data_IF_214393310586
#
_entry.id   IF_214393310586
#
_cell.length_a   1.000
_cell.length_b   1.000
_cell.length_c   1.000
_cell.angle_alpha   90.00
_cell.angle_beta   90.00
_cell.angle_gamma   90.00
#
_symmetry.space_group_name_H-M   'P 1'
#
loop_
_entity.id
_entity.type
_entity.pdbx_description
1 polymer ?
#
# COMPACT_ATOMS: atom_id res chain seq x y z
N UNK A 1 15.37 32.98 16.43
CA UNK A 1 16.45 31.88 16.04
C UNK A 1 16.08 30.28 16.35
N UNK A 2 15.80 30.47 17.52
CA UNK A 2 15.44 29.09 18.36
C UNK A 2 14.12 28.54 17.99
N UNK A 3 13.08 29.60 18.29
CA UNK A 3 12.08 29.25 18.11
C UNK A 3 11.21 28.76 16.69
N UNK A 4 12.37 29.30 15.89
CA UNK A 4 11.61 29.09 13.97
C UNK A 4 12.17 28.18 13.60
N UNK A 5 13.76 27.24 14.12
CA UNK A 5 13.78 25.84 13.88
C UNK A 5 12.98 24.74 14.76
N UNK A 6 12.52 25.16 15.97
CA UNK A 6 12.14 24.12 16.63
C UNK A 6 10.64 24.35 15.93
N UNK A 7 10.04 25.35 15.57
CA UNK A 7 8.63 25.39 14.58
C UNK A 7 8.89 24.55 13.49
N UNK A 8 9.87 24.71 13.01
CA UNK A 8 10.43 24.05 11.18
C UNK A 8 10.48 22.33 11.75
N UNK A 9 11.09 22.00 12.73
CA UNK A 9 11.13 21.15 12.85
C UNK A 9 10.15 20.34 13.59
N UNK A 10 9.64 20.84 14.01
CA UNK A 10 7.99 19.88 14.32
C UNK A 10 7.16 19.80 13.72
N UNK A 11 7.15 20.59 11.97
CA UNK A 11 6.32 20.57 11.06
C UNK A 11 6.85 19.49 10.54
N UNK A 12 8.43 19.68 10.33
CA UNK A 12 9.52 18.72 9.19
C UNK A 12 8.82 16.52 9.99
N UNK A 13 9.09 17.07 11.14
CA UNK A 13 8.29 15.95 11.90
C UNK A 13 7.13 14.94 11.40
N UNK A 14 6.12 16.29 11.70
CA UNK A 14 4.98 15.65 11.91
C UNK A 14 4.71 15.42 9.99
N UNK A 15 5.07 15.91 9.28
CA UNK A 15 5.17 15.84 7.41
C UNK A 15 5.09 14.32 7.90
N UNK A 16 7.21 14.01 7.99
CA UNK A 16 7.32 12.58 7.73
C UNK A 16 6.94 11.41 8.46
N UNK A 17 6.46 11.80 9.19
CA UNK A 17 5.37 10.48 10.48
C UNK A 17 4.12 10.33 9.82
N UNK A 18 3.49 11.41 9.00
CA UNK A 18 2.20 11.30 8.43
C UNK A 18 2.46 10.47 6.99
N UNK A 19 3.50 10.85 6.51
CA UNK A 19 3.95 10.21 5.05
C UNK A 19 3.92 8.58 5.15
N UNK A 20 4.83 8.36 6.62
CA UNK A 20 5.38 7.00 7.10
C UNK A 20 3.57 6.25 7.39
N UNK A 21 3.21 7.06 7.92
CA UNK A 21 1.51 6.25 8.27
C UNK A 21 0.72 6.05 7.04
N UNK A 22 0.81 6.92 6.03
CA UNK A 22 0.10 6.83 5.04
C UNK A 22 0.61 6.02 4.15
N UNK A 23 2.21 5.44 3.97
CA UNK A 23 2.71 4.41 3.37
C UNK A 23 2.46 3.06 3.99
N UNK A 24 2.25 2.74 5.23
CA UNK A 24 1.91 1.75 6.17
C UNK A 24 0.56 1.55 5.76
N UNK A 25 -0.22 2.42 5.51
CA UNK A 25 -2.35 2.20 5.59
C UNK A 25 -1.77 1.79 3.93
N UNK A 26 -1.14 2.11 3.27
CA UNK A 26 -0.95 1.50 1.88
C UNK A 26 -0.83 0.21 1.77
N UNK A 27 0.46 0.03 2.13
CA UNK A 27 1.26 -1.35 2.02
C UNK A 27 -0.13 -2.54 2.59
N UNK A 28 -0.45 -1.95 4.21
CA UNK A 28 -1.27 -2.67 5.04
C UNK A 28 -2.67 -3.07 4.46
N UNK A 29 -3.41 -1.97 3.07
CA UNK A 29 -4.29 -2.39 2.70
C UNK A 29 -4.07 -3.65 1.48
N UNK A 30 -2.55 -3.25 0.67
CA UNK A 30 -2.17 -4.30 -0.36
C UNK A 30 -1.72 -5.46 0.46
N UNK A 31 -1.48 -5.60 1.26
CA UNK A 31 -0.96 -6.74 1.92
C UNK A 31 -2.98 -7.52 2.17
N UNK A 32 -3.56 -6.98 2.70
CA UNK A 32 -4.86 -7.50 3.01
C UNK A 32 -5.49 -8.02 1.68
N UNK A 33 -5.62 -7.26 0.93
CA UNK A 33 -6.38 -7.73 -0.47
C UNK A 33 -5.79 -8.55 -0.82
N UNK A 34 -4.20 -8.90 -0.69
CA UNK A 34 -3.78 -10.21 -1.42
C UNK A 34 -4.21 -11.52 -0.44
N UNK A 35 -4.10 -11.12 0.89
CA UNK A 35 -5.07 -12.40 1.55
C UNK A 35 -5.98 -12.76 1.27
N UNK A 36 -6.92 -11.91 1.37
CA UNK A 36 -8.28 -12.06 0.76
C UNK A 36 -8.64 -12.85 -0.75
N UNK A 37 -7.48 -12.33 -1.16
CA UNK A 37 -7.41 -12.68 -2.81
C UNK A 37 -7.33 -14.75 -2.96
N UNK A 38 -6.07 -14.36 -2.28
CA UNK A 38 -5.41 -16.15 -2.35
C UNK A 38 -6.54 -16.93 -1.13
N UNK A 39 -7.39 -16.57 -0.22
CA UNK A 39 -7.87 -17.30 0.29
C UNK A 39 -9.33 -17.53 -0.82
N UNK A 40 -9.72 -16.61 -1.67
CA UNK A 40 -10.38 -17.24 -2.69
C UNK A 40 -10.23 -17.95 -3.86
N UNK A 41 -9.05 -17.85 -4.38
CA UNK A 41 -8.21 -18.40 -5.13
C UNK A 41 -7.63 -20.57 -4.72
N UNK A 42 -8.41 -20.65 -3.32
CA UNK A 42 -7.79 -22.09 -2.71
C UNK A 42 -9.07 -22.89 -3.39
N UNK A 43 -9.81 -22.05 -3.32
CA UNK A 43 -11.38 -22.69 -3.75
C UNK A 43 -11.28 -23.11 -5.30
N UNK A 44 -10.59 -23.01 -5.70
CA UNK A 44 -10.47 -22.95 -7.25
C UNK A 44 -9.79 -24.62 -7.80
N UNK A 45 -9.96 -25.14 -8.47
CA UNK A 45 -9.55 -26.84 -8.33
C UNK A 45 -8.54 -26.36 -9.69
N UNK A 46 -8.78 -25.43 -10.76
CA UNK A 46 -8.18 -25.47 -11.90
C UNK A 46 -7.10 -24.54 -11.45
N UNK A 47 -5.42 -25.23 -11.43
CA UNK A 47 -4.67 -24.44 -11.19
C UNK A 47 -3.82 -23.01 -11.76
N UNK A 48 -4.40 -23.92 -13.55
CA UNK A 48 -4.32 -22.59 -14.63
C UNK A 48 -5.23 -21.17 -14.58
N UNK A 49 -6.55 -21.48 -14.12
CA UNK A 49 -7.06 -20.13 -13.93
C UNK A 49 -7.18 -19.13 -12.01
N UNK A 50 -6.79 -20.41 -11.39
CA UNK A 50 -6.44 -20.27 -10.51
C UNK A 50 -4.99 -18.75 -10.31
N UNK A 51 -3.82 -19.56 -11.09
CA UNK A 51 -2.46 -18.46 -11.23
C UNK A 51 -3.13 -17.49 -12.44
N UNK A 52 -4.12 -17.24 -13.03
CA UNK A 52 -4.50 -15.91 -13.62
C UNK A 52 -4.89 -15.36 -13.06
N UNK A 53 -5.74 -15.25 -12.43
CA UNK A 53 -6.45 -14.65 -10.97
C UNK A 53 -5.91 -14.27 -10.44
N UNK A 54 -4.32 -14.89 -9.36
CA UNK A 54 -3.46 -14.39 -8.98
C UNK A 54 -2.75 -12.99 -9.44
N UNK A 55 -2.65 -13.54 -10.74
CA UNK A 55 -1.80 -12.23 -11.65
C UNK A 55 -2.49 -11.15 -11.83
N UNK A 56 -3.87 -11.27 -11.94
CA UNK A 56 -4.66 -10.03 -12.18
C UNK A 56 -4.30 -8.90 -10.69
N UNK A 57 -4.57 -10.28 -10.25
CA UNK A 57 -4.95 -9.28 -8.68
C UNK A 57 -3.77 -8.69 -8.25
N UNK A 58 -2.57 -9.41 -8.14
CA UNK A 58 -1.32 -8.74 -8.52
C UNK A 58 -1.14 -7.25 -9.11
N UNK A 59 -1.45 -7.25 -10.27
CA UNK A 59 -1.32 -6.24 -11.13
C UNK A 59 -2.11 -5.86 -10.89
N UNK A 60 -3.25 -5.50 -10.67
CA UNK A 60 -4.86 -4.50 -9.77
C UNK A 60 -3.97 -3.50 -8.50
N UNK A 61 -3.67 -4.55 -7.73
CA UNK A 61 -2.72 -4.09 -6.20
C UNK A 61 -1.40 -3.30 -6.50
N UNK A 62 -0.39 -3.82 -7.48
CA UNK A 62 0.48 -3.16 -7.79
C UNK A 62 -0.04 -1.60 -8.72
N UNK A 63 -0.52 -2.04 -9.11
CA UNK A 63 -1.32 -0.68 -9.98
C UNK A 63 -1.82 0.48 -8.91
N UNK A 64 -2.49 0.10 -8.24
CA UNK A 64 -2.94 0.57 -7.22
C UNK A 64 -2.06 1.64 -6.42
N UNK A 65 -1.43 0.49 -5.45
CA UNK A 65 0.07 1.08 -5.17
C UNK A 65 1.19 2.18 -5.44
N UNK A 66 1.18 1.49 -7.13
CA UNK A 66 2.18 2.90 -7.46
C UNK A 66 1.58 3.64 -8.48
N UNK A 67 0.41 4.05 -8.77
CA UNK A 67 -0.48 5.47 -9.24
C UNK A 67 -1.18 6.13 -8.15
N UNK A 68 -1.93 5.25 -6.90
CA UNK A 68 -1.93 5.95 -5.74
C UNK A 68 -1.25 6.71 -5.25
N UNK A 69 0.52 6.16 -5.38
CA UNK A 69 1.31 7.26 -4.49
C UNK A 69 2.01 8.36 -5.14
N UNK A 70 1.84 7.69 -6.45
CA UNK A 70 2.25 9.05 -7.48
C UNK A 70 1.22 9.99 -7.79
N UNK A 71 0.76 10.44 -6.93
CA UNK A 71 -0.08 11.49 -6.30
C UNK A 71 0.54 12.65 -5.63
N UNK A 72 1.64 13.26 -5.54
CA UNK A 72 2.21 14.33 -5.38
C UNK A 72 1.81 15.32 -6.60
#
# INVERSE_FOLDING_TARGET
MWESINKFLKQFFKSFIQDIINDIIGYGIALFILILAMLVVTYIEDDLTAMRIIGVIVLVVYSIVFFYQGKE
#
